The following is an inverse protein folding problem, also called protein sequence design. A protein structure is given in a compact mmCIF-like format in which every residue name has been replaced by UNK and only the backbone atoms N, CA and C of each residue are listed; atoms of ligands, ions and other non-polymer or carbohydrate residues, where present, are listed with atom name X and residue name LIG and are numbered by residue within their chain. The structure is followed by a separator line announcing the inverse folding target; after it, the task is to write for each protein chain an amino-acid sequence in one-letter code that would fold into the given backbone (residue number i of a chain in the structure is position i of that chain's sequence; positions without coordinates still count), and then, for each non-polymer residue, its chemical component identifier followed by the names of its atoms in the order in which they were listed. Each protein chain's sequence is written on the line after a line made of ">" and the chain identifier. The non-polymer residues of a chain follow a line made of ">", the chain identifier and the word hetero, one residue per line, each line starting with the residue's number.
data_IF_188620881373
#
_entry.id   IF_188620881373
#
_cell.length_a   1.000
_cell.length_b   1.000
_cell.length_c   1.000
_cell.angle_alpha   90.00
_cell.angle_beta   90.00
_cell.angle_gamma   90.00
#
_symmetry.space_group_name_H-M   'P 1'
#
loop_
_entity.id
_entity.type
_entity.pdbx_description
1 polymer ?
#
# COMPACT_ATOMS: atom_id res chain seq x y z
N UNK A 1 17.70 -11.22 -74.32
CA UNK A 1 17.15 -10.67 -73.02
C UNK A 1 17.76 -9.36 -73.43
N UNK A 2 17.13 -7.63 -73.61
CA UNK A 2 17.50 -6.55 -73.92
C UNK A 2 18.22 -6.26 -72.34
N UNK A 3 19.53 -5.59 -72.67
CA UNK A 3 19.82 -4.84 -71.65
C UNK A 3 18.81 -3.71 -70.92
N UNK A 4 17.22 -3.41 -71.62
CA UNK A 4 16.88 -2.25 -71.03
C UNK A 4 15.58 -3.26 -69.70
N UNK A 5 15.69 -4.42 -70.07
CA UNK A 5 15.23 -5.32 -69.13
C UNK A 5 15.80 -5.67 -67.80
N UNK A 6 17.20 -6.03 -68.04
CA UNK A 6 17.67 -5.45 -66.79
C UNK A 6 18.04 -4.62 -65.82
N UNK A 7 17.74 -3.11 -66.46
CA UNK A 7 17.95 -1.80 -65.71
C UNK A 7 16.84 -2.07 -65.11
N UNK A 8 15.11 -2.00 -65.73
CA UNK A 8 14.11 -2.14 -65.58
C UNK A 8 14.23 -3.13 -63.95
N UNK A 9 14.80 -4.66 -64.03
CA UNK A 9 15.15 -5.40 -62.77
C UNK A 9 15.66 -4.78 -61.81
N UNK A 10 16.34 -3.78 -61.93
CA UNK A 10 17.77 -3.61 -60.62
C UNK A 10 16.96 -2.44 -60.16
N UNK A 11 16.41 -1.89 -60.74
CA UNK A 11 15.71 -0.23 -60.07
C UNK A 11 14.67 -0.68 -59.25
N UNK A 12 13.84 -1.74 -59.71
CA UNK A 12 12.76 -2.13 -58.82
C UNK A 12 13.17 -2.95 -57.66
N UNK A 13 14.48 -3.35 -57.76
CA UNK A 13 14.72 -3.87 -56.93
C UNK A 13 15.58 -3.38 -55.73
N UNK A 14 16.45 -2.08 -55.86
CA UNK A 14 16.47 -1.18 -55.05
C UNK A 14 15.94 -0.40 -54.47
N UNK A 15 14.76 -0.31 -55.17
CA UNK A 15 13.14 0.11 -54.69
C UNK A 15 12.51 -0.62 -53.44
N UNK A 16 12.86 -1.76 -53.83
CA UNK A 16 11.72 -2.84 -52.31
C UNK A 16 13.09 -3.08 -51.50
N UNK A 17 14.28 -2.93 -51.78
CA UNK A 17 15.28 -2.87 -50.67
C UNK A 17 15.34 -1.79 -49.78
N UNK A 18 14.99 -0.55 -50.61
CA UNK A 18 14.73 0.64 -49.83
C UNK A 18 13.83 0.55 -49.08
N UNK A 19 12.57 0.44 -49.00
CA UNK A 19 11.30 -0.18 -48.52
C UNK A 19 11.34 -1.09 -47.35
N UNK A 20 12.21 -2.45 -47.70
CA UNK A 20 12.37 -3.41 -46.97
C UNK A 20 13.45 -2.88 -45.62
N UNK A 21 14.32 -2.05 -46.16
CA UNK A 21 15.31 -1.27 -44.75
C UNK A 21 14.43 -0.37 -43.54
N UNK A 22 13.28 0.40 -44.18
CA UNK A 22 12.55 1.08 -43.78
C UNK A 22 11.55 0.27 -42.66
N UNK A 23 11.00 -0.49 -43.15
CA UNK A 23 10.14 -1.39 -42.42
C UNK A 23 10.83 -2.16 -41.05
N UNK A 24 12.30 -2.82 -41.60
CA UNK A 24 12.88 -3.39 -40.96
C UNK A 24 13.13 -2.52 -39.52
N UNK A 25 13.92 -0.95 -40.22
CA UNK A 25 14.03 0.09 -39.02
C UNK A 25 13.16 0.70 -38.06
N UNK A 26 11.60 0.11 -38.90
CA UNK A 26 10.35 1.13 -37.80
C UNK A 26 10.53 -0.34 -37.10
N UNK A 27 10.42 -1.80 -37.20
CA UNK A 27 10.32 -3.05 -36.53
C UNK A 27 11.05 -3.14 -35.55
N UNK A 28 12.17 -2.74 -35.17
CA UNK A 28 13.17 -2.54 -34.37
C UNK A 28 13.12 -1.50 -33.77
N UNK A 29 12.13 -0.22 -33.63
CA UNK A 29 12.40 1.04 -32.90
C UNK A 29 10.97 0.73 -32.44
N UNK A 30 9.65 0.17 -33.26
CA UNK A 30 8.62 0.01 -32.29
C UNK A 30 8.75 -0.90 -31.11
N UNK A 31 9.57 -1.97 -30.64
CA UNK A 31 9.57 -2.50 -29.27
C UNK A 31 10.46 -1.77 -28.34
N UNK A 32 11.23 -0.62 -29.22
CA UNK A 32 12.51 0.16 -27.85
C UNK A 32 11.43 1.16 -27.12
N UNK A 33 10.38 1.53 -28.00
CA UNK A 33 9.18 2.47 -27.59
C UNK A 33 8.44 1.78 -26.92
N UNK A 34 7.48 0.64 -26.37
CA UNK A 34 7.18 0.14 -25.82
C UNK A 34 7.62 -0.43 -24.67
N UNK A 35 8.76 -0.86 -24.84
CA UNK A 35 9.41 -1.11 -23.46
C UNK A 35 9.48 0.14 -22.47
N UNK A 36 9.87 1.24 -23.04
CA UNK A 36 9.97 2.84 -22.46
C UNK A 36 8.72 3.16 -21.67
N UNK A 37 7.39 3.11 -22.52
CA UNK A 37 5.92 3.04 -22.32
C UNK A 37 5.38 2.65 -20.90
N UNK A 38 5.93 1.78 -21.18
CA UNK A 38 5.25 0.65 -19.67
C UNK A 38 6.02 1.37 -18.48
N UNK A 39 5.84 2.31 -18.15
CA UNK A 39 5.73 3.05 -16.64
C UNK A 39 4.56 3.01 -16.01
N UNK A 40 3.99 2.00 -14.89
CA UNK A 40 2.77 1.37 -14.60
C UNK A 40 2.64 2.48 -13.69
N UNK A 41 1.44 3.07 -14.68
CA UNK A 41 0.43 4.68 -13.87
C UNK A 41 0.16 4.07 -12.81
N UNK A 42 0.39 4.64 -11.90
CA UNK A 42 -0.03 5.15 -10.64
C UNK A 42 -1.04 5.32 -10.26
N UNK A 43 -2.26 4.91 -10.19
CA UNK A 43 -3.34 5.42 -10.44
C UNK A 43 -3.58 6.12 -9.08
N UNK A 44 -2.96 7.54 -8.46
CA UNK A 44 -3.31 8.32 -7.81
C UNK A 44 -4.66 8.73 -7.89
N UNK A 45 -5.30 9.17 -6.79
CA UNK A 45 -6.68 9.37 -6.37
C UNK A 45 -6.43 10.87 -5.14
N UNK A 46 -6.31 11.59 -5.64
CA UNK A 46 -6.21 12.97 -5.09
C UNK A 46 -7.69 13.34 -4.65
N UNK A 47 -7.86 13.13 -3.36
CA UNK A 47 -8.97 13.65 -2.65
C UNK A 47 -8.61 14.07 -1.44
N UNK A 48 -9.53 14.92 -0.92
CA UNK A 48 -9.91 15.60 0.90
C UNK A 48 -10.19 14.47 1.39
N UNK A 49 -11.32 13.68 0.81
CA UNK A 49 -11.83 12.54 1.47
C UNK A 49 -12.69 11.31 0.73
N UNK A 50 -12.14 10.19 1.03
CA UNK A 50 -12.28 9.39 0.23
C UNK A 50 -13.86 8.50 0.90
N UNK A 51 -14.73 7.95 0.19
CA UNK A 51 -15.68 7.50 1.16
C UNK A 51 -16.43 6.12 0.21
N UNK A 52 -16.52 5.02 1.04
CA UNK A 52 -16.92 4.18 0.26
C UNK A 52 -18.40 3.70 0.58
N UNK A 53 -19.74 3.82 -0.16
CA UNK A 53 -20.98 4.08 0.32
C UNK A 53 -21.46 2.44 -0.30
N UNK A 54 -22.55 2.30 0.68
CA UNK A 54 -23.53 1.15 -0.01
C UNK A 54 -24.49 1.88 -0.99
N UNK A 55 -25.05 0.56 -1.60
CA UNK A 55 -26.34 1.07 -2.64
C UNK A 55 -27.11 2.32 -2.24
N UNK A 56 -27.73 2.28 -0.82
CA UNK A 56 -28.72 3.23 -0.31
C UNK A 56 -27.88 4.59 -0.11
N UNK A 57 -26.76 4.80 -0.13
CA UNK A 57 -25.54 6.03 0.17
C UNK A 57 -25.18 6.02 0.91
N UNK A 58 -24.86 4.96 1.71
CA UNK A 58 -24.61 4.98 3.17
C UNK A 58 -23.13 4.50 3.20
N UNK A 59 -22.42 5.70 3.80
CA UNK A 59 -20.90 5.57 3.93
C UNK A 59 -20.28 4.12 4.84
N UNK A 60 -20.03 3.24 4.11
CA UNK A 60 -19.03 1.96 5.49
C UNK A 60 -17.52 1.74 5.22
N UNK A 61 -16.50 2.93 4.38
CA UNK A 61 -15.87 3.65 4.89
C UNK A 61 -15.49 4.77 4.47
N UNK A 62 -14.92 5.48 5.32
CA UNK A 62 -14.20 7.19 4.97
C UNK A 62 -12.67 6.93 5.85
N UNK A 63 -11.74 7.73 4.30
CA UNK A 63 -10.53 7.93 4.87
C UNK A 63 -10.55 9.48 4.56
N UNK A 64 -9.86 10.38 5.74
CA UNK A 64 -9.90 11.65 5.80
C UNK A 64 -8.51 12.16 5.94
N UNK A 65 -7.96 13.58 6.07
CA UNK A 65 -6.61 14.04 6.79
C UNK A 65 -7.56 14.42 8.48
N UNK A 66 -7.60 13.80 9.07
CA UNK A 66 -7.50 14.28 10.40
C UNK A 66 -6.84 15.43 11.49
N UNK A 67 -5.56 15.39 10.85
CA UNK A 67 -4.65 15.62 11.62
C UNK A 67 -3.55 16.38 10.70
N UNK A 68 -3.42 17.92 10.42
CA UNK A 68 -2.63 18.20 9.52
C UNK A 68 -1.47 17.87 10.12
N UNK A 69 -0.64 17.25 9.03
CA UNK A 69 0.92 17.52 8.71
C UNK A 69 1.14 15.87 9.45
N UNK A 70 0.40 15.04 10.19
CA UNK A 70 0.88 14.03 11.04
C UNK A 70 0.20 12.74 10.70
N UNK A 71 -1.21 12.80 9.52
CA UNK A 71 -1.32 11.68 9.57
C UNK A 71 -3.33 11.78 9.26
N UNK A 72 -3.96 10.80 8.87
CA UNK A 72 -5.48 10.71 8.76
C UNK A 72 -5.74 9.56 9.76
N UNK A 73 -7.22 9.78 9.66
CA UNK A 73 -8.37 8.77 10.14
C UNK A 73 -9.05 7.72 9.26
N UNK A 74 -9.24 6.49 9.08
CA UNK A 74 -9.93 5.13 8.90
C UNK A 74 -11.26 5.43 9.63
N UNK A 75 -12.22 5.66 9.17
CA UNK A 75 -13.92 5.12 9.78
C UNK A 75 -14.52 3.80 9.04
N UNK A 76 -14.69 2.74 9.84
CA UNK A 76 -14.91 1.46 9.15
C UNK A 76 -16.60 1.19 10.02
N UNK A 77 -17.87 1.46 8.98
CA UNK A 77 -19.08 1.55 9.72
C UNK A 77 -19.47 0.29 9.13
N UNK A 78 -20.46 -0.76 10.30
CA UNK A 78 -20.85 -1.68 10.14
C UNK A 78 -22.34 -2.03 10.82
N UNK A 79 -23.12 -2.80 10.59
CA UNK A 79 -24.59 -2.92 11.37
C UNK A 79 -24.28 -2.90 12.89
N UNK A 80 -22.72 -2.94 13.36
CA UNK A 80 -22.58 -3.39 14.83
C UNK A 80 -22.31 -2.08 15.17
N UNK A 81 -21.83 -1.04 14.27
CA UNK A 81 -21.70 0.25 14.83
C UNK A 81 -20.76 0.86 13.84
N UNK A 82 -20.01 2.13 14.27
CA UNK A 82 -18.73 3.02 13.48
C UNK A 82 -17.41 2.40 14.71
N UNK A 83 -15.88 1.88 14.12
CA UNK A 83 -14.91 1.76 14.58
C UNK A 83 -13.94 2.90 13.89
N UNK A 84 -13.28 3.29 14.77
CA UNK A 84 -12.63 4.16 13.98
C UNK A 84 -10.43 4.24 14.44
N UNK A 85 -10.07 4.24 13.05
CA UNK A 85 -8.72 4.20 13.86
C UNK A 85 -7.98 5.56 13.02
N UNK A 86 -6.96 6.09 13.58
CA UNK A 86 -5.88 6.79 13.19
C UNK A 86 -4.45 6.07 12.62
N UNK A 87 -4.05 7.05 11.77
CA UNK A 87 -3.08 6.00 11.16
C UNK A 87 -2.19 7.53 11.70
N UNK A 88 -0.55 7.56 11.77
CA UNK A 88 0.24 8.77 11.45
C UNK A 88 1.81 8.33 10.53
N UNK A 89 2.35 9.05 10.03
CA UNK A 89 3.06 8.82 9.36
C UNK A 89 4.15 10.15 9.35
N UNK A 90 5.48 9.93 10.27
CA UNK A 90 6.49 10.88 10.32
C UNK A 90 7.49 10.73 10.13
N UNK A 91 8.34 11.73 10.33
CA UNK A 91 10.06 11.15 10.20
C UNK A 91 10.18 10.42 11.55
N UNK A 92 10.74 9.01 11.26
CA UNK A 92 10.84 7.80 12.28
C UNK A 92 10.34 7.50 13.02
N UNK A 93 8.74 7.56 12.53
CA UNK A 93 7.69 6.92 13.03
C UNK A 93 6.47 6.49 12.23
N UNK A 94 6.24 5.51 11.81
CA UNK A 94 4.49 5.10 11.55
C UNK A 94 3.74 4.45 12.19
N UNK A 95 2.66 4.58 12.54
CA UNK A 95 1.52 4.01 13.58
C UNK A 95 0.30 3.65 12.58
N UNK A 96 -0.74 2.70 12.94
CA UNK A 96 -2.00 2.60 13.06
C UNK A 96 -2.67 1.96 13.95
N UNK A 97 -3.87 2.80 14.40
CA UNK A 97 -4.37 2.43 15.33
C UNK A 97 -6.13 2.21 14.93
N UNK A 98 -6.56 1.07 15.55
CA UNK A 98 -7.93 0.84 15.37
C UNK A 98 -8.49 0.37 16.69
N UNK A 99 -9.31 1.40 17.11
CA UNK A 99 -10.04 1.49 18.39
C UNK A 99 -11.99 1.52 17.80
N UNK A 100 -12.26 1.10 18.62
CA UNK A 100 -14.06 1.18 18.54
C UNK A 100 -14.34 2.05 19.25
N UNK A 101 -14.47 3.46 18.59
CA UNK A 101 -15.04 4.34 19.25
C UNK A 101 -16.34 5.25 18.35
N UNK A 102 -17.09 5.48 19.66
CA UNK A 102 -18.41 5.91 19.75
C UNK A 102 -18.32 6.61 21.01
N UNK A 103 -19.37 7.64 21.24
CA UNK A 103 -19.27 8.93 22.18
C UNK A 103 -19.07 8.45 23.71
N UNK A 104 -19.42 7.17 23.75
CA UNK A 104 -19.55 6.68 24.68
C UNK A 104 -18.26 5.60 24.99
N UNK A 105 -17.05 6.09 24.55
CA UNK A 105 -15.82 5.44 24.27
C UNK A 105 -15.05 5.27 25.70
N UNK A 106 -15.15 5.00 26.81
CA UNK A 106 -14.47 4.11 27.65
C UNK A 106 -13.91 2.51 27.39
N UNK A 107 -13.20 2.33 26.79
CA UNK A 107 -12.21 1.44 27.13
C UNK A 107 -13.05 0.22 25.86
N UNK A 108 -13.00 0.14 24.53
CA UNK A 108 -12.72 -1.19 23.43
C UNK A 108 -11.74 -1.57 23.17
N UNK A 109 -11.42 -2.44 22.21
CA UNK A 109 -10.74 -3.42 22.05
C UNK A 109 -9.57 -2.64 20.93
N UNK A 110 -8.72 -2.33 21.36
CA UNK A 110 -7.39 -1.75 20.12
C UNK A 110 -6.54 -2.77 19.42
N UNK A 111 -6.36 -2.59 18.08
CA UNK A 111 -5.43 -3.38 17.29
C UNK A 111 -4.10 -1.75 17.33
N UNK A 112 -2.76 -1.82 17.44
CA UNK A 112 -1.89 -1.19 17.28
C UNK A 112 -0.79 -1.78 16.74
N UNK A 113 -0.04 -1.08 15.50
CA UNK A 113 0.49 -1.41 14.68
C UNK A 113 2.23 0.56 14.47
N UNK A 114 3.17 -0.17 15.41
CA UNK A 114 4.37 0.92 14.87
C UNK A 114 5.39 0.54 14.04
N UNK A 115 5.92 0.79 13.61
CA UNK A 115 7.40 0.82 13.10
C UNK A 115 8.08 2.32 12.90
N UNK A 116 9.10 2.25 13.17
CA UNK A 116 10.54 3.08 12.94
C UNK A 116 12.08 2.46 13.32
N UNK A 117 12.57 3.41 12.80
CA UNK A 117 14.34 2.49 12.91
C UNK A 117 14.82 1.82 14.03
N UNK A 118 14.35 1.92 15.33
CA UNK A 118 14.58 0.96 16.57
C UNK A 118 13.38 0.72 17.30
N UNK A 119 12.33 0.48 16.30
CA UNK A 119 11.10 -0.22 17.22
C UNK A 119 10.23 -0.61 16.06
N UNK A 120 9.50 -1.68 15.85
CA UNK A 120 8.46 -2.60 15.40
C UNK A 120 7.41 -3.09 16.61
N UNK A 121 6.50 -2.77 16.57
CA UNK A 121 5.46 -3.52 17.69
C UNK A 121 4.17 -3.76 16.64
N UNK A 122 3.72 -4.91 17.39
CA UNK A 122 2.26 -5.08 17.28
C UNK A 122 1.68 -5.15 18.75
N UNK A 123 0.40 -4.49 18.88
CA UNK A 123 -0.13 -4.61 20.29
C UNK A 123 -1.75 -4.93 20.12
N UNK A 124 -2.45 -5.90 20.56
CA UNK A 124 -4.00 -5.48 20.67
C UNK A 124 -4.16 -5.86 22.07
N UNK A 125 -5.13 -5.05 22.72
CA UNK A 125 -6.03 -4.99 23.91
C UNK A 125 -7.34 -5.41 23.55
N UNK A 126 -7.55 -5.88 25.00
CA UNK A 126 -9.30 -6.66 24.82
C UNK A 126 -9.71 -5.40 25.78
N UNK A 127 -10.96 -5.32 25.45
CA UNK A 127 -12.08 -4.55 26.23
C UNK A 127 -11.72 -5.20 27.82
N UNK A 128 -11.75 -6.06 28.19
CA UNK A 128 -11.33 -6.72 29.32
C UNK A 128 -10.06 -6.79 29.84
N UNK A 129 -9.19 -5.60 29.81
CA UNK A 129 -8.14 -5.68 30.10
C UNK A 129 -6.77 -6.89 29.26
N UNK A 130 -7.10 -7.95 29.40
CA UNK A 130 -6.15 -8.84 28.90
C UNK A 130 -5.99 -8.09 27.06
N UNK A 131 -4.62 -8.96 27.18
CA UNK A 131 -3.39 -7.69 25.88
C UNK A 131 -2.30 -8.68 25.64
N UNK A 132 -2.42 -8.69 24.07
CA UNK A 132 -1.03 -8.89 23.76
C UNK A 132 -0.19 -8.17 22.90
N UNK A 133 1.37 -8.40 23.35
CA UNK A 133 2.01 -7.41 22.34
C UNK A 133 3.16 -8.06 22.04
N UNK A 134 3.67 -7.66 20.38
CA UNK A 134 4.74 -7.94 19.91
C UNK A 134 5.50 -7.30 19.41
N UNK A 135 6.82 -7.30 19.37
CA UNK A 135 8.04 -6.48 18.68
C UNK A 135 9.14 -6.57 19.10
N UNK A 136 9.98 -6.33 17.99
CA UNK A 136 11.60 -5.70 18.36
C UNK A 136 11.67 -4.48 18.67
N UNK A 137 12.76 -4.01 19.98
CA UNK A 137 13.16 -2.82 20.18
C UNK A 137 15.07 -2.89 20.16
N UNK A 138 15.52 -1.69 19.24
CA UNK A 138 17.21 -2.45 18.85
C UNK A 138 17.54 -3.72 19.09
N UNK A 139 16.33 -4.69 18.12
CA UNK A 139 17.34 -5.74 18.12
C UNK A 139 16.75 -6.82 19.01
N UNK A 140 16.61 -6.26 19.99
CA UNK A 140 15.97 -7.06 20.85
C UNK A 140 14.71 -7.79 20.69
N UNK A 141 13.70 -8.46 20.73
CA UNK A 141 12.84 -9.11 20.50
C UNK A 141 11.35 -9.45 21.77
N UNK A 142 10.39 -8.84 22.03
CA UNK A 142 9.83 -9.32 22.70
C UNK A 142 8.54 -9.63 21.98
N UNK A 143 7.52 -10.77 23.06
CA UNK A 143 6.26 -10.90 23.43
C UNK A 143 5.67 -11.18 24.48
N UNK A 144 4.60 -10.67 25.08
CA UNK A 144 3.72 -10.79 26.28
C UNK A 144 2.59 -10.91 25.66
N UNK A 145 1.86 -12.10 26.70
CA UNK A 145 0.63 -12.10 26.85
C UNK A 145 0.19 -11.65 28.42
N UNK A 146 -1.12 -10.93 28.83
CA UNK A 146 -1.35 -10.73 29.68
C UNK A 146 -2.90 -10.99 29.82
N UNK A 147 -3.34 -11.33 31.09
CA UNK A 147 -4.47 -11.90 31.56
C UNK A 147 -5.45 -10.60 31.40
N UNK A 148 -7.45 -10.72 31.92
CA UNK A 148 -7.89 -9.84 32.10
C UNK A 148 -7.89 -8.89 33.58
N UNK A 149 -6.60 -9.30 34.24
CA UNK A 149 -6.31 -8.68 36.02
C UNK A 149 -4.90 -8.33 35.67
N UNK A 150 -4.48 -8.60 34.36
CA UNK A 150 -2.70 -7.82 34.13
C UNK A 150 -1.80 -8.97 34.44
N UNK A 151 -2.38 -10.50 34.85
CA UNK A 151 -1.43 -11.26 35.17
C UNK A 151 -0.66 -11.78 34.02
N UNK A 152 1.10 -11.90 34.13
CA UNK A 152 1.32 -12.59 32.66
C UNK A 152 1.32 -14.02 32.95
N UNK A 153 0.19 -14.41 31.29
CA UNK A 153 0.14 -15.55 31.17
C UNK A 153 1.58 -16.05 29.95
N UNK A 154 2.22 -15.30 29.67
CA UNK A 154 3.35 -15.57 28.79
C UNK A 154 4.36 -13.93 29.08
N UNK A 155 5.76 -14.13 28.73
CA UNK A 155 6.76 -13.16 28.30
C UNK A 155 7.94 -13.83 28.24
N UNK A 156 8.28 -13.59 26.83
CA UNK A 156 9.06 -13.84 26.01
C UNK A 156 10.11 -12.82 26.15
N UNK A 157 11.50 -12.62 26.45
CA UNK A 157 11.93 -11.59 26.86
C UNK A 157 13.01 -11.30 25.40
N UNK A 158 13.01 -9.85 25.36
CA UNK A 158 13.90 -8.73 24.49
C UNK A 158 15.01 -9.48 24.53
N UNK A 159 16.40 -10.02 25.27
CA UNK A 159 16.97 -10.88 24.86
C UNK A 159 17.06 -12.66 25.39
N UNK A 160 17.94 -12.90 24.78
CA UNK A 160 18.63 -14.69 25.91
C UNK A 160 19.86 -14.26 25.15
N UNK A 161 20.76 -13.83 25.90
CA UNK A 161 22.43 -13.59 25.83
C UNK A 161 22.49 -11.89 25.50
#
# INVERSE_FOLDING_TARGET
>A
MSTHDVQGLVTRIERLERKNRFLIGALLVLPLLAAAGWVAKEDVLKVKRLEIVDDRGVPLVILSPDRLNEGGMITLRDKDGEKRGWWQAGPGTSSLTLNSEGPDATGDSTLGLTVGPKRSALSMFSKNGASLSAGMQADEPKVELYDTKGHPLFVAPWKSK
#
